data_IF_874996210044
#
_entry.id   IF_874996210044
#
_cell.length_a   1.000
_cell.length_b   1.000
_cell.length_c   1.000
_cell.angle_alpha   90.00
_cell.angle_beta   90.00
_cell.angle_gamma   90.00
#
_symmetry.space_group_name_H-M   'P 1'
#
loop_
_entity.id
_entity.type
_entity.pdbx_description
1 polymer ?
#
# COMPACT_ATOMS: atom_id res chain seq x y z
N UNK A 1 10.35 27.16 7.83
CA UNK A 1 10.52 27.16 8.11
C UNK A 1 10.39 25.95 8.57
N UNK A 2 10.45 25.79 8.48
CA UNK A 2 10.06 25.35 8.77
C UNK A 2 10.47 24.51 9.56
N UNK A 3 10.24 24.14 9.56
CA UNK A 3 10.35 23.71 10.01
C UNK A 3 10.44 22.87 10.44
N UNK A 4 9.84 23.07 10.42
CA UNK A 4 10.23 22.67 10.63
C UNK A 4 10.68 21.31 10.52
N UNK A 5 10.46 21.13 10.11
CA UNK A 5 10.41 20.25 10.00
C UNK A 5 10.27 19.89 10.35
N UNK A 6 10.53 19.60 10.38
CA UNK A 6 10.49 18.71 10.81
C UNK A 6 9.65 17.98 10.85
N UNK A 7 9.88 17.84 11.21
CA UNK A 7 8.83 17.41 11.42
C UNK A 7 8.75 16.48 10.89
N UNK A 8 9.39 16.50 10.50
CA UNK A 8 8.40 15.56 10.03
C UNK A 8 8.43 14.71 9.57
N UNK A 9 7.98 13.65 10.20
CA UNK A 9 6.76 12.78 9.53
C UNK A 9 5.56 12.89 9.36
N UNK A 10 4.92 12.64 8.66
CA UNK A 10 3.37 12.88 8.26
C UNK A 10 3.10 11.90 8.87
N UNK A 11 1.46 12.45 10.14
CA UNK A 11 0.90 11.50 10.37
C UNK A 11 -0.25 10.84 9.00
N UNK A 12 -0.06 9.41 9.58
CA UNK A 12 -1.29 8.47 8.82
C UNK A 12 -2.56 9.19 8.83
N UNK A 13 -3.38 9.47 7.94
CA UNK A 13 -4.68 9.87 7.80
C UNK A 13 -5.68 9.15 7.94
N UNK A 14 -5.54 7.93 7.63
CA UNK A 14 -6.19 6.28 7.58
C UNK A 14 -4.92 5.30 8.14
N UNK A 15 -6.59 4.62 9.52
CA UNK A 15 -5.53 3.30 9.82
C UNK A 15 -5.42 2.19 8.75
N UNK A 16 -4.99 1.15 9.27
CA UNK A 16 -4.49 -0.12 8.52
C UNK A 16 -5.54 -0.50 8.00
N UNK A 17 -6.50 -1.01 9.16
CA UNK A 17 -7.97 -1.74 8.95
C UNK A 17 -8.65 -0.70 7.86
N UNK A 18 -8.52 0.56 7.89
CA UNK A 18 -9.19 0.95 6.73
C UNK A 18 -9.02 0.81 5.47
N UNK A 19 -7.54 1.18 5.54
CA UNK A 19 -6.73 1.10 4.02
C UNK A 19 -7.39 -0.68 3.62
N UNK A 20 -7.31 -1.20 4.62
CA UNK A 20 -7.51 -2.74 3.89
C UNK A 20 -9.64 -2.91 3.82
N UNK A 21 -10.20 -2.17 4.57
CA UNK A 21 -11.62 -2.15 4.26
C UNK A 21 -11.40 -1.23 2.81
N UNK A 22 -11.17 -0.47 2.29
CA UNK A 22 -11.22 0.67 1.37
C UNK A 22 -10.62 0.13 -0.07
N UNK A 23 -9.53 -0.46 0.32
CA UNK A 23 -8.66 -0.86 -0.55
C UNK A 23 -8.13 -2.77 -1.22
N UNK A 24 -8.26 -3.08 -0.41
CA UNK A 24 -7.95 -4.67 -0.12
C UNK A 24 -8.97 -5.88 -0.01
N UNK A 25 -10.53 -5.71 0.79
CA UNK A 25 -11.11 -6.48 1.13
C UNK A 25 -11.96 -6.85 -0.02
N UNK A 26 -12.47 -8.19 0.09
CA UNK A 26 -13.69 -8.67 -1.10
C UNK A 26 -13.10 -8.92 -2.64
N UNK A 27 -13.46 -9.66 -3.13
CA UNK A 27 -13.59 -10.28 -4.45
C UNK A 27 -13.50 -9.32 -5.27
N UNK A 28 -14.46 -7.88 -5.61
CA UNK A 28 -14.32 -7.04 -5.94
C UNK A 28 -13.63 -5.40 -5.26
N UNK A 29 -12.75 -5.64 -4.09
CA UNK A 29 -12.08 -4.82 -4.62
C UNK A 29 -11.43 -4.02 -4.79
N UNK A 30 -10.93 -2.71 -4.87
CA UNK A 30 -9.67 -1.93 -5.61
C UNK A 30 -8.96 -2.66 -5.96
N UNK A 31 -8.15 -3.38 -5.12
CA UNK A 31 -6.52 -4.61 -4.84
C UNK A 31 -7.23 -5.40 -6.26
N UNK A 32 -8.35 -6.48 -6.32
CA UNK A 32 -9.04 -7.13 -7.31
C UNK A 32 -8.84 -6.55 -8.68
N UNK A 33 -8.92 -5.21 -8.64
CA UNK A 33 -9.35 -4.90 -10.14
C UNK A 33 -7.91 -4.16 -11.18
N UNK A 34 -7.34 -3.50 -10.05
CA UNK A 34 -5.72 -3.13 -10.30
C UNK A 34 -5.13 -4.19 -10.56
N UNK A 35 -5.26 -5.76 -9.95
CA UNK A 35 -4.27 -6.90 -10.43
C UNK A 35 -4.85 -7.31 -11.67
N UNK A 36 -6.43 -7.29 -11.85
CA UNK A 36 -6.49 -8.07 -13.28
C UNK A 36 -6.50 -6.78 -14.36
N UNK A 37 -5.76 -5.76 -14.03
CA UNK A 37 -5.53 -4.39 -15.11
C UNK A 37 -6.89 -4.24 -15.52
N UNK A 38 -7.79 -3.86 -14.88
CA UNK A 38 -9.35 -3.54 -15.04
C UNK A 38 -9.45 -2.09 -14.10
N UNK A 39 -8.23 -1.52 -13.50
CA UNK A 39 -8.41 -0.41 -12.55
C UNK A 39 -8.13 0.63 -14.05
N UNK A 40 -8.86 2.01 -13.49
CA UNK A 40 -9.04 3.16 -14.16
C UNK A 40 -7.52 4.17 -13.77
N UNK A 41 -7.56 5.13 -14.23
CA UNK A 41 -6.31 6.41 -13.84
C UNK A 41 -6.45 6.82 -12.16
N UNK A 42 -8.24 6.51 -12.18
CA UNK A 42 -8.47 6.97 -10.66
C UNK A 42 -8.13 6.12 -9.70
N UNK A 43 -8.99 4.85 -10.22
CA UNK A 43 -8.23 3.49 -9.75
C UNK A 43 -6.73 3.04 -8.94
N UNK A 44 -5.99 3.66 -10.02
CA UNK A 44 -4.38 3.40 -10.15
C UNK A 44 -4.07 4.56 -8.64
N UNK A 45 -4.52 6.24 -9.09
CA UNK A 45 -4.23 7.02 -8.08
C UNK A 45 -5.00 6.56 -6.54
N UNK A 46 -5.78 6.06 -6.87
CA UNK A 46 -6.54 5.83 -5.32
C UNK A 46 -5.77 4.38 -3.93
N UNK A 47 -5.09 4.03 -5.53
CA UNK A 47 -4.34 2.82 -4.71
C UNK A 47 -2.49 3.58 -4.39
N UNK A 48 -2.20 4.29 -4.90
CA UNK A 48 -1.10 4.91 -4.92
C UNK A 48 -1.67 5.72 -3.35
N UNK A 49 -2.43 6.36 -2.89
CA UNK A 49 -2.61 7.15 -2.12
C UNK A 49 -2.99 6.11 -0.76
N UNK A 50 -3.89 4.69 -0.91
CA UNK A 50 -4.08 4.13 0.11
C UNK A 50 -2.64 3.17 0.76
N UNK A 51 -1.69 2.78 -0.66
CA UNK A 51 -0.60 2.28 -0.29
C UNK A 51 0.46 3.18 0.97
N UNK A 52 0.86 4.45 0.39
CA UNK A 52 1.20 5.27 1.18
C UNK A 52 0.60 5.22 2.31
N UNK A 53 -0.54 5.72 2.71
CA UNK A 53 -1.31 5.46 4.22
C UNK A 53 -0.48 4.37 4.85
N UNK A 54 -0.47 2.75 4.26
CA UNK A 54 0.49 2.06 4.71
C UNK A 54 1.66 1.77 5.58
N UNK A 55 2.46 3.40 4.76
CA UNK A 55 3.71 3.21 4.58
C UNK A 55 3.76 4.09 6.33
N UNK A 56 2.93 4.91 6.51
CA UNK A 56 2.25 5.93 7.71
C UNK A 56 2.23 5.40 8.76
N UNK A 57 2.06 4.03 8.79
CA UNK A 57 1.53 2.96 10.14
C UNK A 57 2.50 2.39 10.36
N UNK A 58 2.04 1.88 11.75
CA UNK A 58 2.96 0.98 12.02
C UNK A 58 2.29 -0.32 12.72
N UNK A 59 3.09 -1.43 11.82
CA UNK A 59 2.11 -2.83 12.57
C UNK A 59 1.74 -3.05 13.69
N UNK A 60 0.43 -3.60 13.61
CA UNK A 60 0.00 -4.14 15.20
C UNK A 60 1.12 -5.34 15.69
N UNK A 61 1.92 -5.92 14.66
CA UNK A 61 2.75 -7.13 15.09
C UNK A 61 3.50 -7.31 14.36
N UNK A 62 4.57 -8.03 14.86
CA UNK A 62 5.81 -8.30 13.84
C UNK A 62 7.17 -7.12 13.97
N UNK A 63 7.63 -6.81 13.32
CA UNK A 63 9.07 -6.17 13.16
C UNK A 63 8.85 -5.13 12.25
N UNK A 64 8.84 -3.92 12.50
CA UNK A 64 9.05 -2.24 11.95
C UNK A 64 9.85 -2.53 10.57
N UNK A 65 11.48 -2.75 10.43
CA UNK A 65 11.47 -2.96 9.26
C UNK A 65 10.73 -3.96 8.42
N UNK A 66 10.50 -5.15 8.76
CA UNK A 66 9.72 -5.76 7.96
C UNK A 66 8.77 -4.89 7.22
N UNK A 67 7.83 -4.37 7.88
CA UNK A 67 6.59 -3.56 7.56
C UNK A 67 7.02 -2.93 6.62
N UNK A 68 7.92 -2.17 6.65
CA UNK A 68 8.49 -0.77 6.38
C UNK A 68 9.11 -1.50 4.80
N UNK A 69 9.55 -2.41 5.23
CA UNK A 69 10.24 -2.93 3.26
C UNK A 69 8.80 -3.61 2.76
N UNK A 70 7.83 -4.03 3.21
CA UNK A 70 6.75 -4.78 2.65
C UNK A 70 5.98 -3.20 1.64
N UNK A 71 5.40 -2.41 2.62
CA UNK A 71 4.91 -1.28 2.68
C UNK A 71 5.26 -0.44 1.34
N UNK A 72 6.71 -0.22 1.65
CA UNK A 72 7.16 0.41 0.90
C UNK A 72 7.39 0.08 -0.66
N UNK A 73 7.35 -1.23 -0.85
CA UNK A 73 7.33 -2.12 -1.77
C UNK A 73 6.11 -2.08 -2.83
N UNK A 74 5.24 -2.02 -2.00
CA UNK A 74 3.89 -2.34 -2.66
C UNK A 74 3.72 -0.88 -3.19
N UNK A 75 3.84 0.26 -2.63
CA UNK A 75 3.43 1.81 -2.27
C UNK A 75 4.28 1.91 -3.79
N UNK A 76 5.49 1.41 -3.80
CA UNK A 76 6.61 2.02 -5.03
C UNK A 76 5.86 1.05 -6.49
N UNK A 77 5.43 -0.49 -5.93
CA UNK A 77 4.62 -1.29 -7.21
C UNK A 77 3.64 -0.32 -7.83
N UNK A 78 2.48 0.36 -7.03
CA UNK A 78 1.64 1.17 -7.21
C UNK A 78 1.34 2.35 -7.80
N UNK A 79 2.44 3.45 -7.37
CA UNK A 79 3.33 4.14 -8.51
C UNK A 79 3.57 3.96 -9.80
N UNK A 80 4.24 2.74 -9.85
CA UNK A 80 4.75 2.42 -11.41
C UNK A 80 3.46 2.28 -12.14
N UNK A 81 2.56 1.30 -11.01
CA UNK A 81 1.39 0.80 -12.24
C UNK A 81 0.65 2.45 -12.93
N UNK A 82 0.12 3.40 -12.07
CA UNK A 82 0.23 4.85 -11.88
C UNK A 82 1.07 5.71 -13.24
N UNK A 83 2.03 5.35 -12.80
CA UNK A 83 2.57 5.73 -14.48
C UNK A 83 2.81 5.19 -15.51
N UNK A 84 2.13 3.45 -15.49
CA UNK A 84 2.63 3.00 -16.77
C UNK A 84 3.78 2.84 -17.29
N UNK A 85 4.39 1.95 -16.22
CA UNK A 85 6.40 2.25 -16.50
C UNK A 85 5.90 0.20 -16.90
N UNK A 86 7.04 0.09 -17.66
CA UNK A 86 7.38 -1.62 -18.23
C UNK A 86 7.48 -1.87 -17.00
N UNK A 87 6.84 -3.44 -16.62
CA UNK A 87 7.23 -4.71 -15.78
C UNK A 87 6.32 -4.19 -14.99
N UNK A 88 5.43 -2.76 -14.66
CA UNK A 88 4.81 -2.13 -13.43
C UNK A 88 3.45 -3.86 -13.23
N UNK A 89 3.33 -4.11 -13.75
CA UNK A 89 1.91 -5.03 -13.46
C UNK A 89 2.46 -6.49 -12.60
N UNK A 90 3.97 -6.88 -13.41
CA UNK A 90 4.96 -7.40 -12.36
C UNK A 90 5.31 -7.58 -11.33
N UNK A 91 5.44 -6.15 -11.23
CA UNK A 91 6.37 -5.50 -9.72
C UNK A 91 4.77 -5.44 -8.74
N UNK A 92 4.24 -5.31 -9.41
CA UNK A 92 2.34 -5.02 -8.68
C UNK A 92 2.35 -6.39 -7.78
N UNK A 93 2.08 -7.68 -8.78
CA UNK A 93 1.73 -8.98 -8.49
C UNK A 93 3.15 -9.60 -7.23
N UNK A 94 4.32 -9.22 -7.21
CA UNK A 94 5.33 -9.68 -6.14
C UNK A 94 5.18 -8.69 -5.16
N UNK A 95 4.26 -7.70 -5.11
CA UNK A 95 4.51 -6.78 -3.90
C UNK A 95 3.11 -6.85 -3.49
N UNK A 96 2.36 -7.29 -3.97
CA UNK A 96 1.05 -7.52 -3.55
C UNK A 96 0.39 -8.86 -3.06
N UNK A 97 1.21 -9.17 -1.95
CA UNK A 97 1.56 -10.54 -0.92
C UNK A 97 0.69 -10.27 0.25
N UNK A 98 -0.69 -10.50 0.11
CA UNK A 98 -1.22 -10.47 1.26
C UNK A 98 -1.31 -11.30 2.41
N UNK A 99 -0.74 -12.84 1.74
CA UNK A 99 -0.36 -14.05 2.39
C UNK A 99 1.02 -13.50 3.35
N UNK A 100 2.26 -12.91 3.00
CA UNK A 100 3.18 -13.16 3.22
C UNK A 100 3.27 -11.94 4.50
N UNK A 101 2.30 -10.83 4.32
CA UNK A 101 2.31 -9.41 4.89
C UNK A 101 1.22 -9.92 6.08
N UNK A 102 0.03 -10.61 6.03
CA UNK A 102 -0.84 -11.03 6.80
C UNK A 102 -0.28 -11.85 7.92
N UNK A 103 0.94 -12.98 7.67
CA UNK A 103 1.44 -13.95 8.25
C UNK A 103 1.89 -13.26 9.41
N UNK A 104 2.66 -12.54 9.57
CA UNK A 104 3.78 -11.79 10.26
C UNK A 104 3.42 -10.75 10.93
N UNK A 105 1.73 -9.58 10.37
CA UNK A 105 1.98 -8.27 10.56
C UNK A 105 0.34 -8.06 11.35
N UNK A 106 -0.36 -9.23 10.79
CA UNK A 106 -1.96 -9.06 11.39
C UNK A 106 -1.87 -9.67 12.52
N UNK A 107 -2.82 -8.88 13.56
CA UNK A 107 -3.25 -9.42 14.63
C UNK A 107 -3.88 -10.81 14.83
N UNK A 108 -3.88 -11.23 15.59
CA UNK A 108 -4.73 -12.82 15.55
C UNK A 108 -5.79 -12.47 15.72
#
# INVERSE_FOLDING_TARGET
MALVGCSTHPKASKTIEQVMEEGFEGKTSLCAKVSKGEGTAKDLETMVGLTYQLTLNTPPRGDLQSWTEKTTALHAAAKALAAGSPGAADQWKSAVNCKACHSVHKPN
#
